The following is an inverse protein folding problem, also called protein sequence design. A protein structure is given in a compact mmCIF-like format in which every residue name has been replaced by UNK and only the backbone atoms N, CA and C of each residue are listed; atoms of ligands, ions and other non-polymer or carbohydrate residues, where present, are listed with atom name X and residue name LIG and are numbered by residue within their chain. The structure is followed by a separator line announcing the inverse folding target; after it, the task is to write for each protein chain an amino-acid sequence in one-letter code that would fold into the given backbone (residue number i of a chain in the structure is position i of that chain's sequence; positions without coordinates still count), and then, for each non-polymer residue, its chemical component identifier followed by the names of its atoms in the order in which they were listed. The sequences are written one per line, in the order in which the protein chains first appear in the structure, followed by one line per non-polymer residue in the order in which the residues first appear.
data_IF_149510969026
#
_entry.id   IF_149510969026
#
_cell.length_a   1.000
_cell.length_b   1.000
_cell.length_c   1.000
_cell.angle_alpha   90.00
_cell.angle_beta   90.00
_cell.angle_gamma   90.00
#
_symmetry.space_group_name_H-M   'P 1'
#
loop_
_entity.id
_entity.type
_entity.pdbx_description
1 polymer ?
#
# COMPACT_ATOMS: atom_id res chain seq x y z
N UNK A 1 16.64 10.66 8.29
CA UNK A 1 15.11 10.61 7.59
C UNK A 1 14.83 12.23 7.31
N UNK A 2 14.34 12.91 8.51
CA UNK A 2 14.14 14.22 8.84
C UNK A 2 15.09 15.49 8.38
N UNK A 3 16.64 15.29 8.36
CA UNK A 3 17.26 15.48 8.09
C UNK A 3 17.66 15.70 6.06
N UNK A 4 17.10 14.52 5.82
CA UNK A 4 17.16 14.36 4.32
C UNK A 4 16.37 15.27 3.37
N UNK A 5 15.08 14.88 4.09
CA UNK A 5 13.67 15.79 3.46
C UNK A 5 14.07 17.30 3.22
N UNK A 6 15.00 17.98 4.62
CA UNK A 6 15.53 19.38 4.55
C UNK A 6 16.49 19.73 3.81
N UNK A 7 17.11 18.95 3.51
CA UNK A 7 18.28 19.37 1.83
C UNK A 7 17.63 19.52 0.55
N UNK A 8 16.75 19.02 0.69
CA UNK A 8 16.03 19.15 -0.73
C UNK A 8 14.95 17.89 -1.76
N UNK A 9 14.18 18.52 -2.06
CA UNK A 9 13.34 16.75 -2.25
C UNK A 9 13.77 16.53 -3.76
N UNK A 10 15.36 17.13 -4.62
CA UNK A 10 16.07 16.04 -5.36
C UNK A 10 16.84 15.49 -4.70
N UNK A 11 17.09 15.76 -3.50
CA UNK A 11 18.63 14.69 -3.06
C UNK A 11 17.67 13.77 -2.70
N UNK A 12 16.52 14.19 -1.36
CA UNK A 12 15.40 12.61 -1.42
C UNK A 12 15.29 12.38 -2.14
N UNK A 13 14.63 12.52 -3.69
CA UNK A 13 14.39 11.64 -4.63
C UNK A 13 15.59 10.93 -4.70
N UNK A 14 16.25 10.97 -5.03
CA UNK A 14 17.83 10.44 -5.81
C UNK A 14 18.32 9.38 -4.01
N UNK A 15 17.52 9.26 -2.72
CA UNK A 15 17.59 8.58 -1.78
C UNK A 15 16.62 7.42 -2.23
N UNK A 16 15.34 7.88 -2.78
CA UNK A 16 14.49 7.00 -2.82
C UNK A 16 14.87 6.31 -3.95
N UNK A 17 15.17 6.59 -4.90
CA UNK A 17 15.14 5.88 -5.82
C UNK A 17 17.33 4.92 -5.85
N UNK A 18 17.52 4.93 -5.16
CA UNK A 18 18.57 4.22 -4.58
C UNK A 18 18.01 3.00 -3.63
N UNK A 19 17.04 3.45 -2.80
CA UNK A 19 16.91 2.69 -1.74
C UNK A 19 15.82 1.45 -2.70
N UNK A 20 14.76 1.96 -3.67
CA UNK A 20 14.37 1.12 -4.46
C UNK A 20 15.01 0.18 -5.37
N UNK A 21 16.11 0.36 -5.85
CA UNK A 21 17.05 -0.16 -6.85
C UNK A 21 17.40 -1.43 -5.14
N UNK A 22 17.82 -0.65 -4.60
CA UNK A 22 18.03 -2.20 -3.42
C UNK A 22 17.61 -2.99 -3.43
N UNK A 23 15.94 -2.44 -3.04
CA UNK A 23 14.59 -3.48 -3.24
C UNK A 23 14.35 -4.18 -3.99
N UNK A 24 14.81 -3.60 -5.33
CA UNK A 24 14.17 -4.35 -6.67
C UNK A 24 15.46 -5.42 -7.34
N UNK A 25 16.77 -4.88 -6.46
CA UNK A 25 18.06 -6.06 -6.92
C UNK A 25 17.41 -7.02 -5.28
N UNK A 26 17.22 -7.01 -4.40
CA UNK A 26 16.80 -8.17 -3.59
C UNK A 26 15.62 -8.64 -4.17
N UNK A 27 14.80 -8.34 -4.63
CA UNK A 27 13.22 -9.15 -4.91
C UNK A 27 13.92 -9.95 -6.09
N UNK A 28 15.21 -9.43 -6.98
CA UNK A 28 15.67 -10.21 -8.14
C UNK A 28 15.83 -11.21 -7.79
N UNK A 29 17.40 -11.04 -6.64
CA UNK A 29 17.89 -12.02 -6.45
C UNK A 29 16.81 -13.11 -5.85
N UNK A 30 16.04 -12.88 -4.89
CA UNK A 30 14.93 -14.06 -4.79
C UNK A 30 14.65 -15.01 -5.74
N UNK A 31 14.33 -14.32 -6.93
CA UNK A 31 13.61 -14.37 -8.29
C UNK A 31 14.71 -15.39 -8.95
N UNK A 32 16.06 -14.91 -9.03
CA UNK A 32 17.47 -15.82 -9.68
C UNK A 32 17.44 -17.04 -8.91
N UNK A 33 17.22 -16.79 -7.66
CA UNK A 33 17.98 -18.24 -6.98
C UNK A 33 16.85 -19.04 -6.93
N UNK A 34 15.35 -18.71 -7.21
CA UNK A 34 14.28 -19.65 -6.86
C UNK A 34 14.24 -20.41 -8.48
N UNK A 35 14.76 -20.08 -9.41
CA UNK A 35 14.36 -20.62 -10.79
C UNK A 35 14.98 -21.87 -10.52
N UNK A 36 15.94 -22.52 -10.39
CA UNK A 36 16.08 -24.09 -9.92
C UNK A 36 14.91 -24.73 -9.43
N UNK A 37 14.13 -23.97 -8.72
CA UNK A 37 13.26 -24.95 -7.82
C UNK A 37 11.65 -24.92 -8.49
N UNK A 38 11.53 -23.99 -9.63
CA UNK A 38 10.76 -24.04 -10.16
C UNK A 38 9.86 -25.27 -10.98
N UNK A 39 8.85 -25.64 -10.46
CA UNK A 39 8.56 -26.94 -11.15
C UNK A 39 8.43 -27.87 -9.82
N UNK A 40 9.35 -28.44 -8.96
CA UNK A 40 8.99 -28.82 -7.86
C UNK A 40 8.41 -29.26 -6.88
N UNK A 41 7.18 -28.31 -6.76
CA UNK A 41 5.90 -28.50 -6.49
C UNK A 41 4.29 -27.69 -6.87
N UNK A 42 3.71 -28.34 -6.81
CA UNK A 42 2.39 -28.04 -7.68
C UNK A 42 1.71 -26.83 -7.07
N UNK A 43 2.23 -25.75 -7.99
CA UNK A 43 1.47 -24.29 -7.36
C UNK A 43 0.20 -23.93 -7.11
N UNK A 44 -1.03 -24.97 -8.22
CA UNK A 44 -2.14 -25.11 -7.94
C UNK A 44 -2.49 -26.10 -6.85
N UNK A 45 -1.71 -26.72 -5.86
CA UNK A 45 -2.37 -27.47 -4.96
C UNK A 45 -3.05 -26.19 -3.78
N UNK A 46 -4.45 -26.57 -3.22
CA UNK A 46 -5.45 -25.49 -2.66
C UNK A 46 -5.48 -26.27 -1.46
N UNK A 47 -5.46 -26.01 -0.13
CA UNK A 47 -5.89 -26.70 1.13
C UNK A 47 -6.81 -27.01 0.60
N UNK A 48 -7.07 -27.98 1.61
CA UNK A 48 -8.24 -29.60 0.93
C UNK A 48 -9.33 -29.04 2.47
N UNK A 49 -10.07 -28.03 1.74
CA UNK A 49 -11.44 -27.43 2.44
C UNK A 49 -12.25 -28.40 1.73
N UNK A 50 -12.92 -28.64 2.77
CA UNK A 50 -14.68 -28.90 2.19
C UNK A 50 -15.21 -28.28 1.62
N UNK A 51 -15.47 -28.68 0.39
CA UNK A 51 -16.49 -27.89 -0.73
C UNK A 51 -15.60 -27.34 -1.86
N UNK A 52 -15.50 -27.52 -2.77
CA UNK A 52 -14.62 -26.55 -3.73
C UNK A 52 -15.22 -25.17 -3.68
N UNK A 53 -16.55 -24.46 -3.21
CA UNK A 53 -16.88 -23.11 -3.28
C UNK A 53 -15.62 -22.46 -2.26
N UNK A 54 -14.73 -23.01 -0.62
CA UNK A 54 -14.16 -22.53 -0.52
C UNK A 54 -13.23 -22.01 -1.06
N UNK A 55 -12.38 -23.07 -1.85
CA UNK A 55 -11.32 -22.74 -3.08
C UNK A 55 -10.71 -21.03 -3.30
N UNK A 56 -12.08 -20.95 -4.14
CA UNK A 56 -12.49 -19.68 -4.58
C UNK A 56 -12.69 -18.40 -3.56
N UNK A 57 -13.30 -18.35 -2.76
CA UNK A 57 -13.24 -17.77 -1.52
C UNK A 57 -11.10 -17.32 -0.95
N UNK A 58 -11.03 -18.94 -0.45
CA UNK A 58 -9.63 -18.33 -0.25
C UNK A 58 -9.25 -17.49 -0.82
N UNK A 59 -9.04 -17.74 -2.34
CA UNK A 59 -8.32 -16.82 -3.10
C UNK A 59 -8.45 -15.67 -3.41
N UNK A 60 -9.70 -15.24 -3.18
CA UNK A 60 -10.38 -14.22 -2.86
C UNK A 60 -9.55 -13.42 -1.51
N UNK A 61 -9.64 -14.05 -0.55
CA UNK A 61 -9.26 -13.18 0.41
C UNK A 61 -7.86 -13.08 0.51
N UNK A 62 -7.36 -14.17 -0.35
CA UNK A 62 -5.62 -13.92 -0.44
C UNK A 62 -5.28 -12.37 -0.91
N UNK A 63 -6.17 -12.51 -2.17
CA UNK A 63 -6.25 -11.69 -3.27
C UNK A 63 -6.24 -10.15 -2.46
N UNK A 64 -7.43 -9.83 -1.59
CA UNK A 64 -7.62 -8.58 -0.60
C UNK A 64 -6.16 -8.43 0.12
N UNK A 65 -5.42 -9.38 0.90
CA UNK A 65 -4.60 -9.42 1.47
C UNK A 65 -3.13 -8.87 0.40
N UNK A 66 -2.95 -9.52 -0.65
CA UNK A 66 -2.01 -9.71 -1.31
C UNK A 66 -2.31 -7.65 -2.14
N UNK A 67 -3.40 -7.23 -2.08
CA UNK A 67 -3.35 -5.48 -2.68
C UNK A 67 -2.89 -4.90 -1.76
N UNK A 68 -2.52 -5.13 -0.13
CA UNK A 68 -1.80 -4.49 0.45
C UNK A 68 -0.58 -3.92 0.01
N UNK A 69 0.33 -4.73 -0.51
CA UNK A 69 1.71 -4.87 -1.29
C UNK A 69 1.61 -3.59 -2.92
N UNK A 70 0.28 -3.40 -3.22
CA UNK A 70 0.44 -2.55 -4.28
C UNK A 70 0.17 -1.28 -4.13
N UNK A 71 -0.19 -1.07 -2.28
CA UNK A 71 -0.69 0.29 -1.98
C UNK A 71 0.73 1.22 -2.29
N UNK A 72 0.72 2.25 -2.68
CA UNK A 72 1.24 3.65 -2.38
C UNK A 72 1.72 4.21 -4.04
N UNK A 73 0.71 3.47 -5.26
CA UNK A 73 0.89 4.22 -6.51
C UNK A 73 0.12 5.20 -6.21
N UNK A 74 -1.21 5.53 -5.98
CA UNK A 74 -1.97 6.38 -5.33
C UNK A 74 -0.98 8.02 -4.99
N UNK A 75 0.58 7.63 -4.02
CA UNK A 75 0.96 8.75 -3.72
C UNK A 75 1.49 9.47 -4.20
N UNK A 76 2.08 8.73 -5.71
CA UNK A 76 2.55 9.22 -6.98
C UNK A 76 1.75 10.78 -7.34
N UNK A 77 0.88 10.73 -6.80
CA UNK A 77 -0.27 11.65 -7.56
C UNK A 77 0.07 13.14 -6.63
N UNK A 78 0.07 12.66 -5.41
CA UNK A 78 0.85 13.91 -4.16
C UNK A 78 1.99 14.81 -5.15
N UNK A 79 3.24 14.57 -5.51
CA UNK A 79 4.04 15.31 -6.00
C UNK A 79 3.55 14.77 -8.32
N UNK A 80 2.72 15.16 -8.09
CA UNK A 80 1.73 15.10 -9.66
C UNK A 80 2.47 16.53 -10.26
N UNK A 81 2.28 18.09 -9.84
CA UNK A 81 3.32 19.47 -9.58
C UNK A 81 4.25 19.23 -9.89
N UNK A 82 5.02 18.38 -9.51
CA UNK A 82 6.42 18.32 -9.88
C UNK A 82 7.18 17.80 -11.56
N UNK A 83 6.22 16.87 -11.81
CA UNK A 83 6.55 16.18 -13.04
C UNK A 83 6.41 16.70 -14.03
N UNK A 84 7.25 16.49 -15.40
CA UNK A 84 7.80 17.55 -16.46
C UNK A 84 6.79 16.52 -17.67
N UNK A 85 5.38 17.47 -17.84
CA UNK A 85 3.99 17.49 -18.74
C UNK A 85 3.52 16.19 -18.38
N UNK A 86 2.51 16.71 -16.48
CA UNK A 86 1.94 15.35 -15.79
C UNK A 86 0.83 14.35 -16.72
N UNK A 87 -0.06 15.43 -17.50
CA UNK A 87 -0.81 14.59 -18.35
C UNK A 87 -0.54 13.38 -19.25
N UNK A 88 0.75 13.31 -19.47
CA UNK A 88 0.97 12.25 -20.36
C UNK A 88 2.21 11.06 -19.46
N UNK A 89 3.02 11.79 -18.47
CA UNK A 89 4.27 11.05 -17.81
C UNK A 89 3.14 10.50 -16.96
N UNK A 90 2.44 10.64 -16.30
CA UNK A 90 1.58 10.15 -15.26
C UNK A 90 1.28 8.93 -15.39
N UNK A 91 0.15 8.87 -16.19
CA UNK A 91 -0.23 7.72 -16.94
C UNK A 91 0.62 6.37 -17.02
N UNK A 92 1.61 6.92 -17.96
CA UNK A 92 2.52 6.01 -18.71
C UNK A 92 3.32 5.41 -17.12
N UNK A 93 3.56 6.68 -16.54
CA UNK A 93 4.47 5.66 -15.49
C UNK A 93 3.63 5.32 -14.14
N UNK A 94 1.89 5.15 -13.88
CA UNK A 94 1.97 4.64 -13.36
C UNK A 94 1.50 3.00 -13.61
N UNK A 95 1.01 2.99 -14.99
CA UNK A 95 0.72 1.78 -15.60
C UNK A 95 2.29 0.55 -15.97
N UNK A 96 3.50 1.48 -16.12
CA UNK A 96 4.86 1.05 -16.26
C UNK A 96 4.91 0.32 -14.87
N UNK A 97 5.18 1.28 -13.55
CA UNK A 97 5.27 0.82 -11.95
C UNK A 97 4.19 -0.62 -11.71
N UNK A 98 3.07 0.00 -11.99
CA UNK A 98 2.19 -1.40 -11.98
C UNK A 98 2.57 -2.66 -12.24
N UNK A 99 2.86 -3.02 -14.02
CA UNK A 99 2.96 -3.93 -14.29
C UNK A 99 3.98 -4.60 -14.15
N UNK A 100 5.76 -3.50 -14.00
CA UNK A 100 6.69 -4.37 -13.62
C UNK A 100 6.38 -4.80 -11.98
N UNK A 101 5.87 -3.91 -10.88
CA UNK A 101 5.50 -4.64 -9.80
C UNK A 101 4.80 -5.88 -9.65
N UNK A 102 3.32 -6.03 -10.54
CA UNK A 102 3.03 -7.49 -10.71
C UNK A 102 3.94 -8.44 -11.09
N UNK A 103 4.52 -8.18 -12.35
CA UNK A 103 5.71 -9.10 -12.50
C UNK A 103 6.56 -9.49 -11.33
N UNK A 104 7.12 -9.02 -10.46
CA UNK A 104 8.04 -8.78 -9.54
C UNK A 104 7.70 -9.77 -8.54
N UNK A 105 6.37 -9.44 -7.99
CA UNK A 105 5.51 -9.71 -6.80
C UNK A 105 4.75 -11.11 -7.72
N UNK A 106 4.31 -11.63 -8.56
CA UNK A 106 4.51 -12.65 -9.22
C UNK A 106 5.82 -13.82 -9.18
N UNK A 107 6.34 -13.58 -9.66
CA UNK A 107 8.03 -14.01 -9.68
C UNK A 107 8.58 -14.50 -8.41
N UNK A 108 8.40 -13.56 -7.45
CA UNK A 108 8.59 -13.53 -5.85
C UNK A 108 7.66 -14.96 -5.61
N UNK A 109 6.55 -14.63 -5.39
CA UNK A 109 5.67 -15.55 -5.29
C UNK A 109 5.63 -17.15 -5.69
N UNK A 110 5.32 -16.97 -6.73
CA UNK A 110 6.28 -18.64 -7.63
C UNK A 110 7.32 -18.90 -6.94
N UNK A 111 8.77 -18.36 -7.15
CA UNK A 111 9.85 -19.07 -6.20
C UNK A 111 10.18 -19.34 -5.03
N UNK A 112 9.09 -18.55 -3.81
CA UNK A 112 9.05 -18.88 -2.66
C UNK A 112 8.24 -20.03 -2.30
N UNK A 113 7.10 -20.00 -2.67
CA UNK A 113 6.42 -21.63 -2.48
C UNK A 113 6.93 -22.61 -3.42
N UNK A 114 8.06 -22.43 -4.65
CA UNK A 114 8.60 -23.60 -5.08
C UNK A 114 9.76 -23.98 -4.39
N UNK A 115 10.63 -22.77 -3.23
CA UNK A 115 11.69 -23.27 -2.36
C UNK A 115 11.45 -23.56 -1.44
N UNK A 116 10.36 -23.02 -0.40
CA UNK A 116 9.66 -23.42 0.55
C UNK A 116 7.85 -23.77 0.63
N UNK A 117 7.65 -25.08 0.89
CA UNK A 117 6.32 -25.45 0.46
C UNK A 117 5.22 -24.53 1.26
N UNK A 118 4.04 -23.91 0.75
CA UNK A 118 3.22 -23.23 1.37
C UNK A 118 2.63 -23.47 2.80
N UNK A 119 2.63 -25.25 3.11
CA UNK A 119 2.68 -25.32 4.61
C UNK A 119 3.72 -24.89 5.59
N UNK A 120 5.05 -24.96 5.21
CA UNK A 120 5.99 -24.67 6.31
C UNK A 120 6.24 -23.04 5.93
N UNK A 121 5.82 -22.44 4.97
CA UNK A 121 5.98 -20.92 4.59
C UNK A 121 5.12 -20.05 5.35
N UNK A 122 3.89 -20.90 5.82
CA UNK A 122 2.72 -19.84 6.52
C UNK A 122 3.39 -19.93 7.97
N UNK A 123 4.55 -20.73 8.33
CA UNK A 123 5.17 -20.52 9.66
C UNK A 123 6.23 -19.88 10.31
N UNK A 124 6.81 -19.58 8.90
CA UNK A 124 8.07 -18.66 9.02
C UNK A 124 8.04 -17.58 9.02
N UNK A 125 9.49 -16.58 10.23
CA UNK A 125 8.95 -15.15 10.42
C UNK A 125 9.40 -14.43 9.89
N UNK A 126 10.45 -14.90 8.92
CA UNK A 126 11.02 -14.12 7.78
C UNK A 126 10.85 -15.11 6.72
N UNK A 127 9.89 -14.96 5.69
CA UNK A 127 9.33 -15.51 4.71
C UNK A 127 10.54 -15.23 3.54
N UNK A 128 10.84 -14.76 3.46
CA UNK A 128 12.23 -14.40 1.82
C UNK A 128 13.25 -14.76 2.53
N UNK A 129 13.77 -14.45 3.87
CA UNK A 129 15.01 -15.20 4.88
C UNK A 129 15.40 -16.62 4.54
N UNK A 130 13.82 -16.93 4.89
CA UNK A 130 14.13 -18.75 4.69
C UNK A 130 14.42 -19.24 3.39
N UNK A 131 13.44 -18.80 2.22
CA UNK A 131 14.14 -19.26 0.86
C UNK A 131 15.28 -18.92 0.28
N UNK A 132 16.29 -17.98 1.06
CA UNK A 132 17.56 -17.45 0.43
C UNK A 132 18.20 -18.71 1.39
N UNK A 133 18.08 -18.78 2.76
CA UNK A 133 18.52 -19.76 3.62
C UNK A 133 18.77 -21.64 3.23
N UNK A 134 17.56 -21.21 1.83
CA UNK A 134 17.38 -22.95 1.32
C UNK A 134 17.92 -23.13 0.34
N UNK A 135 17.73 -21.95 -0.57
CA UNK A 135 18.32 -22.11 -1.98
C UNK A 135 19.54 -21.55 -2.46
N UNK A 136 20.03 -20.80 -1.59
CA UNK A 136 21.32 -20.12 -1.82
C UNK A 136 22.23 -20.12 -0.47
N UNK A 137 22.18 -21.06 0.02
CA UNK A 137 23.08 -20.98 1.34
C UNK A 137 24.40 -20.44 1.51
N UNK A 138 25.10 -20.22 0.15
CA UNK A 138 26.41 -19.50 0.21
C UNK A 138 26.10 -17.93 -0.21
N UNK A 139 25.02 -17.62 -0.13
CA UNK A 139 24.41 -15.92 0.20
C UNK A 139 24.78 -16.02 1.92
N UNK A 140 25.16 -14.95 2.28
CA UNK A 140 25.44 -14.58 3.49
C UNK A 140 24.07 -14.15 3.73
N UNK A 141 23.61 -14.63 5.30
CA UNK A 141 21.78 -14.33 5.20
C UNK A 141 21.62 -13.03 5.95
N UNK A 142 22.95 -12.05 6.54
CA UNK A 142 22.77 -10.61 6.54
C UNK A 142 22.52 -10.09 5.21
N UNK A 143 22.73 -10.08 4.18
CA UNK A 143 22.54 -9.17 2.97
C UNK A 143 20.98 -9.04 2.54
N UNK A 144 20.22 -10.35 3.11
CA UNK A 144 18.83 -9.97 2.88
C UNK A 144 18.25 -8.98 3.75
N UNK A 145 18.44 -9.14 5.48
CA UNK A 145 18.20 -8.06 6.73
C UNK A 145 18.82 -6.75 6.29
N UNK A 146 19.86 -6.35 5.30
CA UNK A 146 20.18 -4.96 5.23
C UNK A 146 18.99 -4.75 4.18
N UNK A 147 18.52 -5.55 3.56
CA UNK A 147 17.56 -5.56 2.00
C UNK A 147 16.79 -4.73 2.76
N UNK A 148 16.36 -6.11 3.61
CA UNK A 148 14.50 -5.41 4.91
C UNK A 148 14.58 -4.00 5.09
N UNK A 149 16.01 -4.03 6.23
CA UNK A 149 16.30 -2.60 6.49
C UNK A 149 15.49 -1.38 5.56
N UNK A 150 16.57 -1.54 4.49
CA UNK A 150 16.52 -0.37 3.48
C UNK A 150 14.90 -0.12 2.90
N UNK A 151 14.14 -1.48 2.74
CA UNK A 151 13.13 -1.34 2.63
C UNK A 151 11.94 -0.89 3.28
N UNK A 152 11.95 -1.63 4.38
CA UNK A 152 11.50 -0.74 5.58
C UNK A 152 11.57 0.92 6.38
N UNK A 153 12.90 1.36 5.69
CA UNK A 153 13.43 2.81 5.95
C UNK A 153 12.88 3.69 4.94
N UNK A 154 13.01 3.55 3.31
CA UNK A 154 12.40 3.06 2.36
C UNK A 154 10.84 3.78 2.68
N UNK A 155 9.80 2.73 2.69
CA UNK A 155 8.66 2.86 3.26
C UNK A 155 8.39 3.70 4.30
N UNK A 156 9.14 3.65 5.47
CA UNK A 156 9.01 5.05 5.95
C UNK A 156 9.25 6.43 5.47
N UNK A 157 9.72 6.22 4.89
CA UNK A 157 10.93 7.73 4.04
C UNK A 157 9.45 8.20 3.46
N UNK A 158 8.85 7.16 2.32
CA UNK A 158 7.68 7.98 1.49
C UNK A 158 6.56 8.20 2.26
N UNK A 159 5.93 7.29 3.57
CA UNK A 159 4.54 7.46 3.99
C UNK A 159 5.10 9.06 4.64
N UNK A 160 6.05 8.85 5.03
CA UNK A 160 6.46 10.54 5.63
C UNK A 160 6.15 12.14 4.57
N UNK A 161 7.03 11.45 3.49
CA UNK A 161 6.68 12.88 2.58
C UNK A 161 5.04 12.62 2.55
N UNK A 162 4.58 11.72 1.73
CA UNK A 162 3.25 11.94 1.28
C UNK A 162 2.47 12.37 2.53
N UNK A 163 2.57 11.69 4.12
CA UNK A 163 1.58 12.48 5.07
C UNK A 163 1.62 14.01 5.26
N UNK A 164 2.80 14.73 4.89
CA UNK A 164 3.23 15.93 5.10
C UNK A 164 2.65 16.79 4.27
N UNK A 165 2.53 16.36 2.68
CA UNK A 165 1.81 16.95 1.35
C UNK A 165 0.46 16.95 1.93
N UNK A 166 -0.10 15.54 2.36
CA UNK A 166 -1.49 15.49 2.32
C UNK A 166 -2.05 16.90 3.66
N UNK A 167 -1.41 16.54 4.54
CA UNK A 167 -1.57 17.94 5.67
C UNK A 167 -1.85 18.97 5.30
N UNK A 168 -0.16 19.55 4.33
CA UNK A 168 -0.46 20.72 3.93
C UNK A 168 -2.07 20.94 3.27
N UNK A 169 -2.26 20.25 2.09
CA UNK A 169 -3.19 20.17 1.41
C UNK A 169 -4.50 20.35 1.85
N UNK A 170 -4.92 19.52 3.08
CA UNK A 170 -6.14 19.68 4.08
C UNK A 170 -6.31 21.27 4.56
N UNK A 171 -4.94 21.22 5.37
CA UNK A 171 -4.77 22.65 5.71
C UNK A 171 -5.16 23.76 4.51
N UNK A 172 -4.79 23.95 3.62
CA UNK A 172 -4.84 24.60 2.67
C UNK A 172 -6.50 25.01 2.61
N UNK A 173 -7.08 24.02 2.33
CA UNK A 173 -8.61 23.78 2.25
C UNK A 173 -9.39 23.74 3.11
N UNK A 174 -8.74 23.99 4.28
CA UNK A 174 -9.94 24.28 5.88
C UNK A 174 -10.54 23.43 6.32
N UNK A 175 -10.53 21.80 5.77
CA UNK A 175 -10.65 20.61 6.67
C UNK A 175 -9.79 20.74 7.73
N UNK A 176 -8.20 20.91 8.17
CA UNK A 176 -8.15 20.97 9.38
C UNK A 176 -8.02 22.58 10.46
N UNK A 177 -7.95 22.36 11.71
CA UNK A 177 -8.03 23.74 12.01
C UNK A 177 -6.52 24.21 11.96
N UNK A 178 -6.52 25.55 12.38
CA UNK A 178 -5.72 25.97 11.89
C UNK A 178 -4.52 25.82 12.74
N UNK A 179 -4.41 25.31 13.75
CA UNK A 179 -3.46 24.88 14.98
C UNK A 179 -2.81 23.16 14.30
N UNK A 180 -3.69 22.67 13.75
CA UNK A 180 -2.87 21.61 13.13
C UNK A 180 -2.17 21.55 11.64
N UNK A 181 -2.23 23.52 10.91
CA UNK A 181 -1.73 23.40 9.89
C UNK A 181 -0.49 24.22 9.67
N UNK A 182 -0.04 24.48 11.45
CA UNK A 182 1.03 24.99 11.98
C UNK A 182 2.60 23.86 12.20
N UNK A 183 2.81 24.29 10.47
CA UNK A 183 3.64 23.32 10.18
C UNK A 183 5.43 23.87 10.86
N UNK A 184 6.29 23.38 11.61
CA UNK A 184 7.22 23.91 12.31
C UNK A 184 8.44 24.49 10.92
N UNK A 185 8.27 25.75 11.20
CA UNK A 185 9.53 26.29 9.81
C UNK A 185 10.68 25.47 9.28
N UNK A 186 11.26 24.69 10.87
CA UNK A 186 12.21 23.83 10.21
C UNK A 186 12.37 22.27 9.68
N UNK A 187 11.38 21.47 9.74
CA UNK A 187 11.57 20.28 9.86
C UNK A 187 9.66 20.04 8.86
N UNK A 188 8.63 21.40 8.41
CA UNK A 188 8.16 20.90 7.51
C UNK A 188 6.97 19.74 8.28
N UNK A 189 7.19 19.32 9.54
CA UNK A 189 6.00 18.14 9.87
C UNK A 189 4.99 18.80 10.57
N UNK A 190 3.75 17.84 10.52
CA UNK A 190 3.01 18.48 11.59
C UNK A 190 3.13 17.98 12.86
N UNK A 191 3.68 18.49 13.82
CA UNK A 191 3.86 17.81 14.84
C UNK A 191 2.84 17.36 15.57
N UNK A 192 1.67 18.05 15.36
CA UNK A 192 0.18 17.95 16.20
C UNK A 192 -0.29 16.19 15.64
N UNK A 193 -0.39 16.41 14.42
CA UNK A 193 -0.97 15.22 13.65
C UNK A 193 0.06 14.01 13.09
N UNK A 194 1.28 14.16 13.89
CA UNK A 194 1.82 13.19 14.12
C UNK A 194 1.77 12.46 15.45
N UNK A 195 1.98 13.43 16.23
CA UNK A 195 1.17 12.65 17.68
C UNK A 195 -0.02 12.31 18.18
N UNK A 196 -0.56 12.68 17.21
CA UNK A 196 -2.05 12.59 16.86
C UNK A 196 -2.25 10.99 16.51
N UNK A 197 -1.51 10.67 14.96
CA UNK A 197 -1.42 9.34 14.52
C UNK A 197 -1.07 8.62 15.19
N UNK A 198 0.55 8.73 16.33
CA UNK A 198 1.30 8.26 16.52
C UNK A 198 0.55 7.43 18.27
N UNK A 199 -0.82 8.75 18.93
CA UNK A 199 -1.09 8.32 19.78
C UNK A 199 -2.13 7.57 19.04
N UNK A 200 -2.87 7.33 18.18
CA UNK A 200 -4.18 6.25 17.53
C UNK A 200 -3.53 4.87 17.43
N UNK A 201 -2.16 5.22 16.59
CA UNK A 201 -1.56 4.26 16.52
C UNK A 201 -0.77 3.42 17.07
N UNK A 202 -0.32 3.84 18.79
CA UNK A 202 0.35 3.06 18.81
C UNK A 202 -0.77 2.22 20.16
N UNK A 203 -1.93 2.32 20.43
CA UNK A 203 -2.42 1.47 20.84
C UNK A 203 -2.83 0.06 20.19
N UNK A 204 -3.36 0.88 18.77
CA UNK A 204 -3.63 -0.16 17.60
C UNK A 204 -2.73 -1.33 17.45
N UNK A 205 -0.96 -0.53 17.57
CA UNK A 205 0.31 -1.44 17.25
C UNK A 205 0.25 -2.65 18.41
N UNK A 206 0.13 -2.30 19.23
CA UNK A 206 0.06 -3.19 21.23
C UNK A 206 -1.34 -4.14 20.72
N UNK A 207 -2.09 -3.60 20.36
CA UNK A 207 -3.70 -5.08 20.22
C UNK A 207 -3.56 -5.08 18.87
N UNK A 208 -3.07 -5.19 18.15
CA UNK A 208 -3.82 -5.29 16.90
C UNK A 208 -2.45 -6.29 16.14
N UNK A 209 -2.80 -7.21 15.47
CA UNK A 209 -1.92 -7.94 14.21
C UNK A 209 -1.54 -6.88 13.19
N UNK A 210 -0.13 -7.26 12.70
CA UNK A 210 0.37 -6.56 11.40
C UNK A 210 -0.49 -7.27 10.31
N UNK A 211 -1.45 -8.24 10.30
CA UNK A 211 -2.14 -8.73 9.57
C UNK A 211 -3.68 -8.08 9.46
N UNK A 212 -4.14 -7.42 10.88
CA UNK A 212 -5.50 -6.73 11.46
C UNK A 212 -5.26 -5.46 10.95
N UNK A 213 -3.97 -5.15 10.81
CA UNK A 213 -3.35 -3.69 9.93
C UNK A 213 -3.75 -3.26 9.17
N UNK A 214 -3.08 -4.23 8.22
CA UNK A 214 -2.94 -4.45 6.77
C UNK A 214 -4.60 -4.93 6.38
N UNK A 215 -4.90 -5.12 6.84
CA UNK A 215 -6.26 -5.92 6.11
C UNK A 215 -7.29 -4.70 6.54
N UNK A 216 -7.19 -4.03 7.63
CA UNK A 216 -7.92 -2.90 7.82
C UNK A 216 -7.61 -1.25 6.92
N UNK A 217 -6.44 -1.28 6.53
CA UNK A 217 -5.99 -0.08 5.72
C UNK A 217 -6.44 -0.32 4.27
N UNK A 218 -6.52 -1.64 3.88
CA UNK A 218 -6.59 -2.40 2.61
C UNK A 218 -8.43 -2.03 2.49
N UNK A 219 -9.53 -2.35 3.45
CA UNK A 219 -10.29 -1.90 3.91
C UNK A 219 -10.97 -0.72 3.41
N UNK A 220 -10.30 0.21 4.30
CA UNK A 220 -10.44 1.99 3.99
C UNK A 220 -10.00 1.74 2.39
N UNK A 221 -9.22 1.56 1.81
CA UNK A 221 -8.57 1.75 0.50
C UNK A 221 -9.58 1.83 -0.27
N UNK A 222 -9.88 0.45 -0.42
CA UNK A 222 -10.96 -0.13 -1.41
C UNK A 222 -12.21 0.78 -1.49
N UNK A 223 -12.44 1.10 -0.10
CA UNK A 223 -13.60 1.75 -0.05
C UNK A 223 -13.29 3.25 -0.89
N UNK A 224 -12.39 3.84 -0.82
CA UNK A 224 -11.83 5.52 -1.41
C UNK A 224 -11.61 4.72 -2.75
N UNK A 225 -11.29 3.74 -2.74
CA UNK A 225 -10.80 3.69 -4.63
C UNK A 225 -12.55 3.31 -4.88
N UNK A 226 -13.32 2.58 -4.61
CA UNK A 226 -15.09 2.49 -4.77
C UNK A 226 -15.58 4.00 -5.25
N UNK A 227 -15.48 4.94 -4.38
CA UNK A 227 -15.99 6.09 -4.58
C UNK A 227 -15.37 6.95 -5.54
N UNK A 228 -13.73 6.47 -5.34
CA UNK A 228 -13.26 7.76 -6.79
C UNK A 228 -13.43 7.01 -8.06
N UNK A 229 -13.55 6.10 -7.89
CA UNK A 229 -13.87 4.96 -9.68
C UNK A 229 -15.49 5.49 -9.95
N UNK A 230 -16.62 5.89 -8.65
CA UNK A 230 -18.02 5.67 -8.91
C UNK A 230 -17.96 7.43 -9.50
N UNK A 231 -17.11 8.02 -8.63
CA UNK A 231 -16.89 9.78 -8.99
C UNK A 231 -16.66 9.67 -10.65
N UNK A 232 -15.93 8.94 -11.31
CA UNK A 232 -15.02 9.05 -12.43
C UNK A 232 -16.25 9.08 -13.61
N UNK A 233 -16.84 7.35 -12.86
CA UNK A 233 -18.11 6.93 -13.66
C UNK A 233 -19.16 8.17 -14.17
N UNK A 234 -19.66 8.72 -12.83
CA UNK A 234 -20.73 10.01 -13.09
C UNK A 234 -20.07 10.82 -14.02
N UNK A 235 -18.95 11.42 -13.37
CA UNK A 235 -18.48 12.47 -14.29
C UNK A 235 -18.29 12.15 -15.76
N UNK A 236 -18.06 11.51 -16.00
CA UNK A 236 -17.70 11.32 -17.75
C UNK A 236 -19.48 10.41 -18.37
N UNK A 237 -19.99 11.13 -17.16
CA UNK A 237 -21.50 10.76 -18.36
C UNK A 237 -22.34 11.59 -18.62
N UNK A 238 -21.80 13.46 -17.79
CA UNK A 238 -21.70 14.49 -17.83
C UNK A 238 -21.33 15.13 -19.17
N UNK A 239 -22.50 16.11 -20.07
CA UNK A 239 -22.25 16.02 -21.31
C UNK A 239 -21.00 17.96 -21.07
N UNK A 240 -20.87 18.06 -20.08
CA UNK A 240 -20.19 19.38 -19.54
C UNK A 240 -18.86 19.61 -19.71
N UNK A 241 -18.13 18.56 -19.27
CA UNK A 241 -17.21 17.92 -18.63
C UNK A 241 -15.81 18.48 -19.75
N UNK A 242 -15.09 18.91 -19.63
CA UNK A 242 -13.97 19.00 -20.67
C UNK A 242 -13.04 17.76 -20.65
N UNK A 243 -12.68 17.37 -22.15
CA UNK A 243 -12.29 16.15 -22.76
C UNK A 243 -10.61 16.28 -22.35
N UNK A 244 -10.15 15.17 -21.68
CA UNK A 244 -9.19 14.88 -20.88
C UNK A 244 -8.00 14.48 -22.09
N UNK A 245 -6.45 15.17 -21.78
CA UNK A 245 -5.71 14.23 -22.72
C UNK A 245 -5.28 12.91 -22.70
N UNK A 246 -5.55 12.22 -21.50
CA UNK A 246 -6.12 10.95 -21.63
C UNK A 246 -7.20 10.96 -21.19
N UNK A 247 -7.90 9.79 -21.89
CA UNK A 247 -8.72 9.51 -21.36
C UNK A 247 -9.43 7.47 -21.61
N UNK A 248 -9.67 6.93 -20.34
CA UNK A 248 -10.19 5.28 -19.98
C UNK A 248 -11.54 5.31 -20.46
N UNK A 249 -11.99 4.32 -21.16
CA UNK A 249 -13.22 4.01 -20.99
C UNK A 249 -14.06 3.61 -20.25
N UNK A 250 -15.35 4.32 -20.59
CA UNK A 250 -15.78 4.17 -19.27
C UNK A 250 -16.50 3.31 -18.44
N UNK A 251 -15.97 1.96 -18.82
CA UNK A 251 -16.22 0.72 -18.46
C UNK A 251 -15.07 0.44 -17.78
N UNK A 252 -14.34 0.93 -17.67
CA UNK A 252 -13.03 0.77 -16.34
C UNK A 252 -13.24 1.04 -15.44
N UNK A 253 -13.93 2.25 -15.01
CA UNK A 253 -14.18 2.73 -13.64
C UNK A 253 -15.48 2.05 -13.14
N UNK A 254 -16.18 1.71 -14.09
CA UNK A 254 -17.38 0.95 -13.67
C UNK A 254 -16.80 -0.16 -12.97
N UNK A 255 -16.06 -0.96 -13.96
CA UNK A 255 -15.61 -2.41 -13.77
C UNK A 255 -14.63 -2.34 -12.26
N UNK A 256 -14.01 -1.29 -11.99
CA UNK A 256 -12.90 -0.70 -10.78
C UNK A 256 -13.80 -0.82 -9.57
N UNK A 257 -14.97 0.32 -9.63
CA UNK A 257 -15.75 0.40 -8.63
C UNK A 257 -16.79 -0.94 -8.39
N UNK A 258 -17.00 -1.53 -8.84
CA UNK A 258 -17.40 -3.35 -8.70
C UNK A 258 -16.71 -4.41 -8.01
N UNK A 259 -15.61 -4.32 -8.75
CA UNK A 259 -14.36 -5.11 -8.13
C UNK A 259 -14.03 -4.64 -6.24
N UNK A 260 -13.81 -3.87 -6.55
CA UNK A 260 -13.53 -3.07 -5.06
C UNK A 260 -15.06 -3.15 -4.23
N UNK A 261 -16.24 -3.08 -4.73
CA UNK A 261 -17.32 -3.55 -3.66
C UNK A 261 -17.73 -4.68 -3.50
N UNK A 262 -17.26 -5.92 -4.56
CA UNK A 262 -17.19 -7.43 -4.25
C UNK A 262 -16.08 -7.46 -3.37
N UNK A 263 -14.78 -7.02 -3.58
CA UNK A 263 -14.00 -7.13 -2.32
C UNK A 263 -14.35 -6.98 -0.91
N UNK A 264 -14.63 -5.48 -1.01
CA UNK A 264 -15.09 -4.76 -0.07
C UNK A 264 -15.68 -6.13 0.96
N UNK A 265 -17.23 -6.61 -0.06
CA UNK A 265 -18.40 -7.57 0.28
C UNK A 265 -18.16 -8.66 0.79
N UNK A 266 -16.72 -9.45 0.35
CA UNK A 266 -15.99 -10.90 0.54
C UNK A 266 -15.44 -10.91 1.67
N UNK A 267 -15.28 -9.42 2.10
CA UNK A 267 -13.87 -8.89 3.04
C UNK A 267 -15.13 -9.16 4.16
N UNK A 268 -16.09 -8.30 4.29
CA UNK A 268 -17.48 -8.43 5.37
C UNK A 268 -17.64 -9.13 5.79
N UNK A 269 -18.09 -10.27 4.74
CA UNK A 269 -18.99 -11.31 4.86
C UNK A 269 -17.73 -12.36 5.27
N UNK A 270 -16.52 -12.73 5.67
CA UNK A 270 -15.62 -13.27 6.06
C UNK A 270 -16.14 -13.38 7.63
N UNK A 271 -15.96 -14.39 8.35
CA UNK A 271 -15.77 -14.23 9.64
C UNK A 271 -14.88 -13.60 10.72
N UNK A 272 -14.00 -12.57 10.50
CA UNK A 272 -13.27 -11.77 11.10
C UNK A 272 -13.69 -10.53 10.94
N UNK A 273 -14.07 -10.41 11.87
CA UNK A 273 -15.31 -8.88 12.39
C UNK A 273 -13.82 -7.82 13.21
N UNK A 274 -13.10 -8.22 13.41
CA UNK A 274 -11.39 -7.89 13.59
C UNK A 274 -11.08 -6.62 12.72
N UNK A 275 -10.73 -7.17 11.76
CA UNK A 275 -10.76 -6.19 10.82
C UNK A 275 -11.95 -4.69 10.33
N UNK A 276 -12.98 -5.15 10.26
CA UNK A 276 -13.90 -4.16 9.76
C UNK A 276 -14.25 -2.86 10.97
N UNK A 277 -14.10 -3.94 12.60
CA UNK A 277 -14.66 -3.15 13.40
C UNK A 277 -13.12 -2.30 13.80
N UNK A 278 -12.17 -2.49 13.51
CA UNK A 278 -10.99 -1.70 13.73
C UNK A 278 -10.83 -0.56 12.42
N UNK A 279 -11.27 -1.05 10.96
CA UNK A 279 -11.70 0.22 10.53
C UNK A 279 -12.76 1.07 10.64
N UNK A 280 -14.32 0.93 11.29
CA UNK A 280 -14.75 1.22 11.74
C UNK A 280 -14.35 2.56 13.01
N UNK A 281 -13.70 1.33 13.55
CA UNK A 281 -13.61 2.51 14.39
C UNK A 281 -11.62 3.57 14.62
N UNK A 282 -10.84 3.18 13.42
CA UNK A 282 -10.40 4.63 12.57
C UNK A 282 -11.19 5.51 12.50
N UNK A 283 -12.32 5.37 11.70
CA UNK A 283 -13.37 6.14 10.96
C UNK A 283 -13.87 6.82 12.06
N UNK A 284 -14.19 6.01 13.15
CA UNK A 284 -15.09 7.17 14.44
C UNK A 284 -14.00 8.02 15.18
N UNK A 285 -12.77 7.34 15.18
CA UNK A 285 -11.63 8.24 15.89
C UNK A 285 -11.73 9.41 14.71
N UNK A 286 -11.35 9.32 13.93
CA UNK A 286 -11.03 10.34 12.82
C UNK A 286 -12.56 11.21 12.92
N UNK A 287 -13.49 11.38 12.69
CA UNK A 287 -14.58 11.73 12.84
C UNK A 287 -14.82 12.52 14.49
N UNK A 288 -14.59 11.80 15.55
CA UNK A 288 -14.58 12.43 16.92
C UNK A 288 -13.75 13.10 16.73
N UNK A 289 -12.74 13.07 16.07
CA UNK A 289 -11.52 14.53 16.28
C UNK A 289 -11.23 15.27 15.33
N UNK A 290 -12.24 14.92 14.07
CA UNK A 290 -12.94 16.08 13.15
C UNK A 290 -13.90 16.84 13.78
N UNK A 291 -14.58 16.31 14.69
CA UNK A 291 -15.74 16.95 15.41
C UNK A 291 -15.55 18.13 16.49
N UNK A 292 -14.35 17.28 17.64
CA UNK A 292 -13.68 18.08 18.73
C UNK A 292 -12.79 19.19 18.08
N UNK A 293 -12.71 19.06 16.81
CA UNK A 293 -11.26 20.08 16.24
C UNK A 293 -11.99 20.97 15.69
N UNK A 294 -13.22 20.69 14.91
CA UNK A 294 -14.21 21.78 14.45
C UNK A 294 -14.50 22.55 15.63
N UNK A 295 -14.78 22.03 16.43
CA UNK A 295 -15.92 22.94 17.51
C UNK A 295 -14.58 24.13 18.28
N UNK A 296 -13.39 24.02 18.26
CA UNK A 296 -12.57 25.12 18.51
C UNK A 296 -11.99 26.14 17.85
N UNK A 297 -12.86 26.12 16.69
CA UNK A 297 -12.54 27.29 15.75
C UNK A 297 -14.26 28.07 15.26
N UNK A 298 -14.52 29.10 16.46
CA UNK A 298 -15.68 30.07 16.44
C UNK A 298 -14.71 30.79 17.64
#
# INVERSE_FOLDING_TARGET
MAALVLRGIKESMWVNVAFTLVEAAGLLIVITVGIPYWGSVDLLEVPDLRGGDATVLLVMQGAVLTFFAFIGFEDTLNVAEEWRDPQRTIPIALVTALVIGALIYVGVAVSAVSVVPWREFSKAPGPLTEVIARAAPAIAPWVFTVVTLFAVANTALVNYVTSSRLVYGMARQGLLPRALGNVHQRTSTPHLAAIMLLALLLPLGMFGSIANLASASVLLLLVVFAIVNGALFILKGRQSEPVGRFEIPRWVPASGTVICLVLVGIRVASSDWHAPALAGGLLAGILVLYALLRSKSY
#
